data_IF_026810567044
#
_entry.id   IF_026810567044
#
_cell.length_a   1.000
_cell.length_b   1.000
_cell.length_c   1.000
_cell.angle_alpha   90.00
_cell.angle_beta   90.00
_cell.angle_gamma   90.00
#
_symmetry.space_group_name_H-M   'P 1'
#
loop_
_entity.id
_entity.type
_entity.pdbx_description
1 polymer ?
#
# COMPACT_ATOMS: atom_id res chain seq x y z
N UNK A 1 3.23 -10.77 1.30
CA UNK A 1 2.68 -9.33 1.71
C UNK A 1 3.28 -8.16 1.58
N UNK A 2 2.50 -7.90 0.54
CA UNK A 2 2.90 -6.50 -0.08
C UNK A 2 2.50 -5.14 0.86
N UNK A 3 2.16 -5.25 2.03
CA UNK A 3 1.89 -4.59 2.96
C UNK A 3 2.59 -4.60 4.49
N UNK A 4 3.28 -5.60 4.80
CA UNK A 4 3.98 -6.96 5.40
C UNK A 4 5.79 -6.71 5.21
N UNK A 5 6.23 -7.23 4.10
CA UNK A 5 7.46 -7.48 4.17
C UNK A 5 8.14 -6.07 3.75
N UNK A 6 7.32 -4.79 3.90
CA UNK A 6 8.70 -3.71 3.96
C UNK A 6 8.30 -2.91 5.19
N UNK A 7 7.98 -3.64 6.35
CA UNK A 7 8.22 -3.31 7.78
C UNK A 7 9.77 -2.77 7.52
N UNK A 8 10.70 -3.27 6.98
CA UNK A 8 12.09 -3.04 7.75
C UNK A 8 13.08 -1.94 6.79
N UNK A 9 11.65 -1.37 5.57
CA UNK A 9 12.70 -0.42 4.93
C UNK A 9 12.71 0.93 5.93
N UNK A 10 11.65 1.63 6.33
CA UNK A 10 11.75 2.97 6.79
C UNK A 10 11.32 2.93 7.82
N UNK A 11 11.91 3.17 9.14
CA UNK A 11 11.62 3.15 10.30
C UNK A 11 11.38 5.08 10.62
N UNK A 12 10.83 5.60 9.56
CA UNK A 12 10.87 7.36 9.32
C UNK A 12 9.73 7.68 8.94
N UNK A 13 8.96 7.09 8.42
CA UNK A 13 7.89 7.42 7.23
C UNK A 13 7.02 6.36 7.43
N UNK A 14 5.55 6.69 7.77
CA UNK A 14 4.19 6.33 7.79
C UNK A 14 3.42 6.01 6.01
N UNK A 15 4.48 6.25 5.25
CA UNK A 15 4.27 6.13 3.74
C UNK A 15 3.53 4.98 3.14
N UNK A 16 3.23 3.70 4.53
CA UNK A 16 3.20 2.68 3.70
C UNK A 16 1.80 2.09 3.43
N UNK A 17 0.59 3.10 4.18
CA UNK A 17 -0.29 3.10 3.35
C UNK A 17 -0.83 3.90 2.19
N UNK A 18 0.16 4.93 2.03
CA UNK A 18 0.63 5.38 0.54
C UNK A 18 0.96 4.96 -0.66
N UNK A 19 1.51 3.89 -0.45
CA UNK A 19 2.25 2.99 -1.41
C UNK A 19 1.08 2.03 -2.02
N UNK A 20 0.27 1.92 -1.02
CA UNK A 20 -0.50 0.54 -1.72
C UNK A 20 -1.86 1.80 -2.34
N UNK A 21 -2.18 2.80 -1.83
CA UNK A 21 -2.70 3.66 -2.35
C UNK A 21 -2.21 4.12 -3.90
N UNK A 22 -1.14 4.91 -3.98
CA UNK A 22 -0.71 4.87 -4.85
C UNK A 22 0.15 4.03 -6.15
N UNK A 23 -0.05 2.87 -5.45
CA UNK A 23 0.31 1.33 -6.46
C UNK A 23 -1.02 1.25 -7.47
N UNK A 24 -2.08 1.71 -6.49
CA UNK A 24 -3.71 1.49 -7.14
C UNK A 24 -3.83 2.42 -7.75
N UNK A 25 -3.42 3.57 -7.97
CA UNK A 25 -3.55 4.76 -8.63
C UNK A 25 -2.87 4.30 -9.92
N UNK A 26 -1.52 4.02 -10.01
CA UNK A 26 -0.82 3.89 -10.91
C UNK A 26 -1.48 2.10 -12.00
N UNK A 27 -2.11 1.79 -11.78
CA UNK A 27 -2.66 0.99 -12.16
C UNK A 27 -4.28 1.35 -12.32
N UNK A 28 -4.66 2.99 -12.32
CA UNK A 28 -5.77 2.84 -12.84
C UNK A 28 -7.09 2.95 -11.93
N UNK A 29 -6.66 2.47 -10.77
CA UNK A 29 -8.04 2.54 -9.48
C UNK A 29 -7.98 3.82 -9.17
N UNK A 30 -9.05 3.76 -8.40
CA UNK A 30 -9.50 5.34 -7.48
C UNK A 30 -8.39 5.09 -5.85
N UNK A 31 -7.84 4.32 -5.86
CA UNK A 31 -6.97 4.42 -4.71
C UNK A 31 -7.12 2.22 -4.15
N UNK A 32 -6.24 2.67 -2.86
CA UNK A 32 -6.13 1.35 -2.71
C UNK A 32 -5.41 1.40 -0.55
N UNK A 33 -6.48 0.31 -0.27
CA UNK A 33 -5.62 0.36 1.45
C UNK A 33 -5.18 -1.79 1.68
N UNK A 34 -4.47 -1.26 2.43
CA UNK A 34 -3.84 -2.92 2.97
C UNK A 34 -4.89 -3.49 4.12
N UNK A 35 -5.27 -4.36 3.67
CA UNK A 35 -6.07 -5.45 4.03
C UNK A 35 -5.86 -6.46 4.79
N UNK A 36 -5.59 -7.19 5.95
CA UNK A 36 -4.52 -8.48 5.91
C UNK A 36 -3.59 -8.32 5.33
N UNK A 37 -2.36 -7.39 5.64
CA UNK A 37 -1.33 -7.32 4.76
C UNK A 37 -1.17 -7.56 3.09
N UNK A 38 -2.48 -7.38 2.67
CA UNK A 38 -2.45 -7.93 1.25
C UNK A 38 -3.11 -6.02 0.38
N UNK A 39 -2.72 -5.32 -0.12
CA UNK A 39 -3.15 -3.70 -1.10
C UNK A 39 -4.23 -4.60 -1.27
N UNK A 40 -5.18 -3.76 -1.00
CA UNK A 40 -7.20 -3.94 -1.88
C UNK A 40 -7.04 -2.82 -2.68
N UNK A 41 -6.90 -2.67 -4.18
CA UNK A 41 -7.53 -2.12 -4.87
C UNK A 41 -8.90 -1.39 -4.76
N UNK A 42 -9.12 -0.25 -4.73
CA UNK A 42 -10.63 -0.09 -5.03
C UNK A 42 -11.04 0.63 -6.31
N UNK A 43 -11.54 0.31 -7.13
CA UNK A 43 -12.60 1.01 -8.48
C UNK A 43 -13.10 2.56 -8.53
#
# INVERSE_FOLDING_TARGET
ATCDALSFSSKWLTVNHSACAIHCLTKGYKGGRCVNTICNCRN
#
